data_IF_536800372442
#
_entry.id   IF_536800372442
#
_cell.length_a   1.000
_cell.length_b   1.000
_cell.length_c   1.000
_cell.angle_alpha   90.00
_cell.angle_beta   90.00
_cell.angle_gamma   90.00
#
_symmetry.space_group_name_H-M   'P 1'
#
loop_
_entity.id
_entity.type
_entity.pdbx_description
1 polymer ?
#
# COMPACT_ATOMS: atom_id res chain seq x y z
N UNK A 1 -18.29 4.84 -36.26
CA UNK A 1 -17.04 5.61 -35.45
C UNK A 1 -16.51 5.99 -36.51
N UNK A 2 -16.27 7.38 -36.20
CA UNK A 2 -15.50 8.67 -37.09
C UNK A 2 -14.23 7.95 -37.06
N UNK A 3 -13.39 8.08 -38.46
CA UNK A 3 -12.15 7.80 -38.21
C UNK A 3 -10.89 8.65 -38.08
N UNK A 4 -9.83 7.29 -37.43
CA UNK A 4 -9.12 8.37 -36.32
C UNK A 4 -8.52 9.71 -36.70
N UNK A 5 -8.40 9.47 -37.97
CA UNK A 5 -7.66 10.59 -38.94
C UNK A 5 -8.77 11.87 -38.73
N UNK A 6 -10.35 11.68 -38.11
CA UNK A 6 -10.84 13.29 -38.44
C UNK A 6 -11.17 13.41 -37.15
N UNK A 7 -10.44 12.86 -36.33
CA UNK A 7 -10.20 13.79 -34.87
C UNK A 7 -9.54 14.33 -34.43
N UNK A 8 -9.93 15.45 -34.12
CA UNK A 8 -9.44 16.49 -33.40
C UNK A 8 -7.80 16.46 -32.66
N UNK A 9 -6.50 16.82 -33.42
CA UNK A 9 -5.09 16.28 -32.58
C UNK A 9 -5.09 16.73 -30.63
N UNK A 10 -5.62 18.00 -30.06
CA UNK A 10 -5.93 17.64 -29.03
C UNK A 10 -6.52 16.71 -28.02
N UNK A 11 -7.94 15.97 -29.16
CA UNK A 11 -8.22 14.77 -28.28
C UNK A 11 -7.86 13.87 -28.30
N UNK A 12 -6.94 13.29 -29.52
CA UNK A 12 -5.78 12.29 -29.69
C UNK A 12 -4.90 12.12 -28.80
N UNK A 13 -4.07 13.28 -28.70
CA UNK A 13 -2.97 13.45 -27.14
C UNK A 13 -3.46 13.41 -26.11
N UNK A 14 -4.98 14.48 -25.48
CA UNK A 14 -5.71 14.19 -24.41
C UNK A 14 -5.72 12.50 -24.08
N UNK A 15 -6.31 12.15 -25.03
CA UNK A 15 -6.98 10.01 -24.47
C UNK A 15 -5.28 9.59 -24.71
N UNK A 16 -4.45 9.71 -24.99
CA UNK A 16 -3.12 9.10 -24.91
C UNK A 16 -2.53 9.44 -23.52
N UNK A 17 -2.44 10.69 -22.55
CA UNK A 17 -2.32 11.03 -21.75
C UNK A 17 -3.27 10.66 -20.71
N UNK A 18 -4.30 10.65 -20.66
CA UNK A 18 -5.30 10.14 -20.01
C UNK A 18 -5.31 8.32 -19.56
N UNK A 19 -5.00 8.05 -20.69
CA UNK A 19 -4.73 6.25 -20.57
C UNK A 19 -3.43 5.81 -19.52
N UNK A 20 -2.20 6.46 -19.75
CA UNK A 20 -1.22 7.23 -18.59
C UNK A 20 -1.63 7.18 -17.83
N UNK A 21 -2.19 7.91 -17.29
CA UNK A 21 -2.56 8.58 -15.81
C UNK A 21 -3.68 7.67 -15.42
N UNK A 22 -4.70 7.12 -15.90
CA UNK A 22 -5.56 6.18 -15.52
C UNK A 22 -5.00 4.85 -14.88
N UNK A 23 -3.55 4.62 -16.19
CA UNK A 23 -2.95 3.22 -15.16
C UNK A 23 -2.03 3.77 -14.09
N UNK A 24 -1.35 4.94 -13.83
CA UNK A 24 -0.57 5.13 -12.92
C UNK A 24 -1.68 5.73 -11.54
N UNK A 25 -3.09 6.11 -11.96
CA UNK A 25 -3.82 5.74 -10.37
C UNK A 25 -4.05 4.26 -10.29
N UNK A 26 -4.47 3.49 -11.29
CA UNK A 26 -4.75 2.38 -10.41
C UNK A 26 -3.77 1.76 -9.78
N UNK A 27 -2.74 2.00 -10.52
CA UNK A 27 -0.83 1.33 -9.85
C UNK A 27 -0.86 1.77 -8.18
N UNK A 28 -1.02 3.48 -8.07
CA UNK A 28 -0.69 4.08 -6.95
C UNK A 28 -2.32 3.80 -5.60
N UNK A 29 -3.29 3.63 -6.48
CA UNK A 29 -3.98 3.33 -5.63
C UNK A 29 -4.28 1.65 -5.29
N UNK A 30 -4.20 0.84 -5.68
CA UNK A 30 -3.93 -0.61 -5.62
C UNK A 30 -2.66 -0.51 -4.33
N UNK A 31 -0.93 -0.03 -4.64
CA UNK A 31 -0.10 0.10 -3.79
C UNK A 31 -0.43 1.04 -2.43
N UNK A 32 -1.14 1.87 -2.42
CA UNK A 32 -1.99 2.52 -0.87
C UNK A 32 -2.70 1.60 -0.09
N UNK A 33 -3.56 1.01 -0.83
CA UNK A 33 -4.44 -0.05 -0.03
C UNK A 33 -3.76 -0.87 0.46
N UNK A 34 -2.61 -1.70 -0.57
CA UNK A 34 -1.47 -2.92 0.53
C UNK A 34 -1.06 -2.31 1.63
N UNK A 35 0.03 -1.02 1.32
CA UNK A 35 0.79 0.09 2.21
C UNK A 35 -0.14 -0.16 3.63
N UNK A 36 -1.62 0.26 3.22
CA UNK A 36 -2.59 0.68 4.41
C UNK A 36 -2.34 -1.11 5.22
N UNK A 37 -2.64 -2.14 4.54
CA UNK A 37 -3.02 -3.61 5.12
C UNK A 37 -1.71 -4.14 5.73
N UNK A 38 -0.85 -3.41 4.78
CA UNK A 38 0.58 -3.90 5.57
C UNK A 38 1.15 -3.65 7.11
N UNK A 39 0.83 -1.58 7.21
CA UNK A 39 1.10 -1.34 8.29
C UNK A 39 -0.26 -1.92 9.46
N UNK A 40 -1.56 -1.90 9.00
CA UNK A 40 -2.63 -2.68 10.08
C UNK A 40 -1.89 -3.95 10.83
N UNK A 41 -1.42 -4.69 9.78
CA UNK A 41 -0.92 -6.06 9.98
C UNK A 41 0.30 -5.94 11.34
N UNK A 42 0.93 -4.87 10.73
CA UNK A 42 2.11 -4.62 11.31
C UNK A 42 1.59 -4.20 12.74
N UNK A 43 0.85 -3.19 13.04
CA UNK A 43 0.43 -2.97 14.34
C UNK A 43 -0.23 -4.40 15.26
N UNK A 44 -1.09 -4.98 14.65
CA UNK A 44 -1.41 -5.94 15.19
C UNK A 44 -0.22 -7.20 15.77
N UNK A 45 0.60 -7.48 14.44
CA UNK A 45 1.74 -8.12 15.18
C UNK A 45 2.75 -8.00 16.40
N UNK A 46 2.87 -6.36 16.61
CA UNK A 46 2.94 -5.88 17.38
C UNK A 46 1.97 -5.93 18.74
N UNK A 47 0.27 -5.71 18.83
CA UNK A 47 -0.51 -5.64 20.02
C UNK A 47 -0.66 -6.95 20.33
N UNK A 48 -1.16 -7.62 19.61
CA UNK A 48 -1.67 -9.12 19.66
C UNK A 48 -0.37 -9.94 20.06
N UNK A 49 0.72 -9.99 19.51
CA UNK A 49 2.07 -11.11 19.37
C UNK A 49 2.85 -10.25 20.40
N UNK A 50 3.60 -9.64 19.77
CA UNK A 50 5.16 -9.24 20.46
C UNK A 50 5.07 -8.71 21.75
N UNK A 51 3.85 -7.92 22.25
CA UNK A 51 3.67 -7.24 23.80
C UNK A 51 3.09 -8.34 24.27
N UNK A 52 1.86 -8.72 24.37
CA UNK A 52 1.45 -10.54 24.67
C UNK A 52 2.63 -11.36 25.11
N UNK A 53 3.48 -11.33 24.23
CA UNK A 53 4.39 -12.74 24.33
C UNK A 53 5.79 -11.94 25.43
N UNK A 54 6.02 -10.89 25.29
CA UNK A 54 6.56 -10.38 26.37
C UNK A 54 6.11 -10.29 27.57
N UNK A 55 5.07 -10.10 28.10
CA UNK A 55 3.97 -10.52 29.13
C UNK A 55 4.34 -12.08 29.54
N UNK A 56 4.04 -12.74 28.58
CA UNK A 56 4.15 -14.37 29.30
C UNK A 56 5.65 -14.41 29.84
N UNK A 57 6.95 -13.83 28.90
CA UNK A 57 7.79 -14.00 29.49
C UNK A 57 8.18 -13.61 31.22
N UNK A 58 7.75 -12.33 30.61
CA UNK A 58 7.78 -11.58 32.54
C UNK A 58 6.75 -12.63 33.55
N UNK A 59 6.01 -13.03 33.30
CA UNK A 59 5.05 -14.25 34.13
C UNK A 59 5.92 -15.07 34.46
N UNK A 60 6.44 -16.29 33.44
CA UNK A 60 7.29 -16.63 33.74
C UNK A 60 8.44 -16.85 34.47
N UNK A 61 9.33 -15.03 34.34
CA UNK A 61 10.05 -15.12 34.89
C UNK A 61 10.09 -14.39 36.61
N UNK A 62 8.93 -14.44 36.67
CA UNK A 62 8.36 -14.10 37.88
C UNK A 62 7.81 -14.76 39.05
N UNK A 63 7.22 -15.70 38.26
CA UNK A 63 6.85 -17.08 38.79
C UNK A 63 8.33 -18.12 39.32
N UNK A 64 9.39 -17.85 38.33
CA UNK A 64 10.67 -18.69 38.46
C UNK A 64 11.39 -18.04 39.89
N UNK A 65 10.76 -16.52 39.75
CA UNK A 65 11.78 -15.87 41.21
C UNK A 65 11.11 -16.69 42.42
N UNK A 66 9.64 -16.26 42.29
CA UNK A 66 8.98 -16.95 43.57
C UNK A 66 9.29 -18.41 44.38
N UNK A 67 9.62 -19.02 43.07
CA UNK A 67 9.79 -20.41 42.98
C UNK A 67 11.06 -20.82 43.97
N UNK A 68 12.04 -19.71 43.71
CA UNK A 68 13.41 -19.91 44.11
C UNK A 68 13.70 -18.87 45.38
N UNK A 69 12.46 -18.61 45.77
CA UNK A 69 12.69 -17.42 46.86
C UNK A 69 12.03 -18.40 47.62
N UNK A 70 10.94 -19.24 48.03
CA UNK A 70 10.15 -20.27 48.27
C UNK A 70 11.18 -20.99 48.68
N UNK A 71 11.94 -22.34 48.06
CA UNK A 71 12.69 -23.09 48.47
C UNK A 71 13.45 -22.07 49.36
N UNK A 72 13.64 -21.08 49.88
CA UNK A 72 14.40 -20.34 51.26
C UNK A 72 14.00 -20.96 52.15
N UNK A 73 12.67 -20.86 52.54
CA UNK A 73 12.05 -21.33 53.35
C UNK A 73 12.29 -22.33 53.88
N UNK A 74 12.50 -23.44 52.88
CA UNK A 74 12.66 -24.89 54.13
C UNK A 74 14.12 -24.93 53.86
N UNK A 75 15.21 -23.81 54.57
CA UNK A 75 16.80 -23.90 54.62
C UNK A 75 16.75 -22.86 56.08
N UNK A 76 16.82 -23.53 56.91
CA UNK A 76 16.86 -22.69 58.37
C UNK A 76 18.33 -21.53 58.24
N UNK A 77 19.22 -21.41 57.44
CA UNK A 77 19.93 -20.74 57.45
C UNK A 77 19.81 -19.31 57.11
N UNK A 78 18.38 -19.39 56.45
CA UNK A 78 17.64 -18.30 55.75
C UNK A 78 16.94 -17.39 56.42
N UNK A 79 16.69 -18.23 57.89
CA UNK A 79 15.53 -17.98 58.90
C UNK A 79 15.46 -16.11 59.06
N UNK A 80 16.83 -15.42 59.33
CA UNK A 80 16.60 -14.24 59.47
C UNK A 80 16.76 -13.24 58.74
N UNK A 81 16.04 -13.70 57.08
CA UNK A 81 15.92 -13.06 55.94
C UNK A 81 14.44 -12.96 56.12
N UNK A 82 13.55 -13.81 56.73
CA UNK A 82 12.41 -14.43 56.35
C UNK A 82 11.39 -13.06 56.10
N UNK A 83 11.63 -11.95 56.91
CA UNK A 83 10.56 -10.65 56.58
C UNK A 83 10.92 -10.64 55.33
N UNK A 84 11.79 -10.16 54.60
CA UNK A 84 12.50 -9.55 53.41
C UNK A 84 11.82 -10.65 52.46
N UNK A 85 11.90 -12.05 52.39
CA UNK A 85 11.55 -12.61 51.36
C UNK A 85 10.17 -12.75 51.24
N UNK A 86 9.01 -12.58 52.41
CA UNK A 86 8.08 -12.51 52.41
C UNK A 86 7.24 -11.24 51.41
N UNK A 87 7.91 -9.96 51.50
CA UNK A 87 7.52 -9.04 51.22
C UNK A 87 8.08 -9.00 49.59
N UNK A 88 9.08 -9.55 49.66
CA UNK A 88 9.36 -9.99 48.06
C UNK A 88 8.93 -10.49 47.34
N UNK A 89 8.00 -11.90 47.90
CA UNK A 89 7.02 -13.31 47.42
C UNK A 89 5.79 -12.00 47.18
N UNK A 90 5.02 -10.99 48.33
CA UNK A 90 3.97 -10.62 48.20
C UNK A 90 4.31 -9.22 46.50
N UNK A 91 5.19 -8.69 46.63
CA UNK A 91 5.89 -8.04 45.70
C UNK A 91 5.23 -8.55 44.20
N UNK A 92 5.80 -9.44 43.72
CA UNK A 92 6.00 -10.60 43.01
C UNK A 92 4.72 -11.60 42.67
N UNK A 93 4.07 -11.51 43.60
CA UNK A 93 2.49 -12.55 43.55
C UNK A 93 1.57 -10.74 42.72
N UNK A 94 2.00 -10.22 43.39
CA UNK A 94 0.83 -8.54 42.85
C UNK A 94 1.60 -8.00 41.18
N UNK A 95 2.46 -8.33 40.66
CA UNK A 95 3.32 -7.94 39.68
C UNK A 95 2.75 -9.40 38.58
N UNK A 96 2.26 -10.25 39.24
CA UNK A 96 1.76 -11.34 38.31
C UNK A 96 0.64 -11.31 37.95
N UNK A 97 -0.36 -11.22 39.37
CA UNK A 97 -1.62 -10.75 38.94
C UNK A 97 -2.30 -9.53 38.19
N UNK A 98 -1.10 -8.11 38.24
CA UNK A 98 -1.25 -7.40 37.47
C UNK A 98 -0.96 -7.49 35.83
N UNK A 99 -0.15 -8.50 35.44
CA UNK A 99 0.28 -9.12 34.36
C UNK A 99 -1.19 -9.31 33.29
N UNK A 100 -1.77 -10.68 34.49
CA UNK A 100 -2.69 -11.27 34.18
C UNK A 100 -4.09 -9.99 33.66
N UNK A 101 -4.05 -9.33 34.70
CA UNK A 101 -5.34 -8.27 34.18
C UNK A 101 -5.16 -7.66 33.09
N UNK A 102 -3.79 -7.44 32.69
CA UNK A 102 -3.23 -6.81 31.04
C UNK A 102 -3.51 -7.94 30.03
N UNK A 103 -3.20 -8.97 30.56
CA UNK A 103 -3.59 -9.81 29.19
C UNK A 103 -5.18 -10.37 29.24
N UNK A 104 -5.65 -10.23 30.18
CA UNK A 104 -7.48 -10.75 30.22
C UNK A 104 -8.00 -9.25 29.95
N UNK A 105 -7.47 -8.00 29.53
CA UNK A 105 -8.09 -7.09 28.72
C UNK A 105 -7.65 -6.92 27.48
N UNK A 106 -7.16 -7.63 26.97
CA UNK A 106 -6.91 -7.38 25.24
C UNK A 106 -8.01 -8.40 24.60
N UNK A 107 -8.27 -7.94 23.09
CA UNK A 107 -9.04 -9.00 22.70
C UNK A 107 -8.38 -9.43 21.88
N UNK A 108 -7.90 -11.00 22.56
CA UNK A 108 -7.34 -12.18 21.62
C UNK A 108 -8.41 -13.19 20.95
N UNK A 109 -8.15 -14.01 20.18
CA UNK A 109 -8.73 -15.40 19.81
C UNK A 109 -9.25 -16.04 20.95
N UNK A 110 -10.11 -17.04 20.95
CA UNK A 110 -10.51 -17.86 21.86
C UNK A 110 -9.88 -19.02 22.81
N UNK A 111 -8.74 -19.62 21.37
CA UNK A 111 -7.91 -20.31 22.18
C UNK A 111 -6.49 -19.79 23.11
N UNK A 112 -6.15 -18.35 22.45
CA UNK A 112 -4.83 -17.91 23.43
C UNK A 112 -5.84 -17.46 24.99
N UNK A 113 -6.73 -16.96 25.16
CA UNK A 113 -7.89 -16.15 25.67
C UNK A 113 -8.11 -17.72 27.09
N UNK A 114 -8.48 -18.66 26.34
CA UNK A 114 -9.21 -19.87 27.45
C UNK A 114 -7.58 -20.37 27.99
N UNK A 115 -6.57 -20.54 27.26
CA UNK A 115 -5.69 -20.82 27.62
C UNK A 115 -4.64 -19.85 28.62
N UNK A 116 -5.00 -18.30 28.71
CA UNK A 116 -4.19 -17.56 29.54
C UNK A 116 -5.14 -17.84 31.33
N UNK A 117 -6.61 -17.84 30.86
CA UNK A 117 -7.38 -17.99 32.11
C UNK A 117 -7.26 -19.62 32.93
N UNK A 118 -6.94 -20.34 32.09
CA UNK A 118 -6.17 -21.54 32.57
C UNK A 118 -5.03 -21.41 33.21
N UNK A 119 -3.92 -21.01 32.67
CA UNK A 119 -2.61 -20.37 33.58
C UNK A 119 -2.84 -19.62 34.32
N UNK A 120 -4.24 -18.54 34.70
CA UNK A 120 -4.66 -17.95 35.80
C UNK A 120 -5.59 -18.82 36.81
N UNK A 121 -5.94 -19.72 36.24
CA UNK A 121 -6.52 -20.39 37.49
C UNK A 121 -4.82 -21.40 38.36
N UNK A 122 -4.41 -22.22 37.33
CA UNK A 122 -3.45 -22.56 38.25
C UNK A 122 -2.29 -21.58 39.15
N UNK A 123 -2.44 -20.69 38.65
CA UNK A 123 -1.92 -19.82 39.31
C UNK A 123 -2.24 -19.69 40.67
N UNK A 124 -3.96 -19.26 40.68
CA UNK A 124 -4.82 -18.99 41.95
C UNK A 124 -4.72 -20.49 42.97
N UNK A 125 -4.65 -21.59 42.08
CA UNK A 125 -4.27 -23.23 42.74
C UNK A 125 -2.63 -22.96 43.46
N UNK A 126 -1.70 -22.57 42.64
CA UNK A 126 -0.43 -22.34 43.49
C UNK A 126 -0.28 -21.31 44.52
N UNK A 127 -0.97 -20.27 44.05
CA UNK A 127 -0.64 -19.07 45.45
C UNK A 127 -1.50 -20.41 46.92
N UNK A 128 -2.34 -20.92 46.73
CA UNK A 128 -3.15 -21.64 48.06
C UNK A 128 -2.59 -22.50 48.16
N UNK A 129 -2.42 -23.49 47.23
CA UNK A 129 -1.19 -24.61 47.92
C UNK A 129 0.27 -24.53 48.12
N UNK A 130 0.88 -24.03 47.49
CA UNK A 130 2.31 -23.92 47.33
C UNK A 130 2.91 -22.31 48.26
N UNK A 131 2.58 -21.64 47.75
CA UNK A 131 2.72 -20.56 48.28
C UNK A 131 2.49 -20.31 49.66
N UNK A 132 1.39 -20.69 50.35
CA UNK A 132 0.61 -20.40 51.62
C UNK A 132 1.08 -21.48 52.83
N UNK A 133 1.15 -22.52 52.03
CA UNK A 133 1.84 -23.83 52.83
C UNK A 133 3.22 -23.80 53.20
N UNK A 134 4.06 -23.79 52.08
CA UNK A 134 5.47 -23.15 52.25
C UNK A 134 5.77 -22.09 53.64
N UNK A 135 5.21 -20.78 53.35
CA UNK A 135 5.24 -20.07 53.52
C UNK A 135 4.99 -20.04 55.73
N UNK A 136 3.75 -20.43 55.74
CA UNK A 136 2.86 -21.00 57.07
C UNK A 136 4.27 -22.01 57.44
N UNK A 137 4.99 -23.09 57.01
CA UNK A 137 5.17 -23.74 57.27
C UNK A 137 7.02 -23.68 58.38
N UNK A 138 7.40 -22.80 56.69
CA UNK A 138 8.86 -22.14 56.96
C UNK A 138 9.10 -21.16 58.68
N UNK A 139 7.22 -19.87 58.67
CA UNK A 139 7.15 -19.35 60.26
C UNK A 139 7.35 -20.01 60.95
N UNK A 140 6.87 -21.28 60.84
CA UNK A 140 6.06 -22.26 62.27
C UNK A 140 8.00 -22.96 62.20
N UNK A 141 8.55 -22.46 61.50
CA UNK A 141 10.50 -23.43 62.18
C UNK A 141 10.37 -24.64 61.37
N UNK A 142 9.11 -25.04 60.98
CA UNK A 142 8.92 -26.55 60.09
C UNK A 142 9.60 -26.84 58.69
N UNK A 143 11.19 -26.46 58.76
CA UNK A 143 11.79 -26.75 57.18
C UNK A 143 11.45 -28.12 56.51
N UNK A 144 11.09 -29.04 57.40
CA UNK A 144 11.24 -30.95 56.84
C UNK A 144 9.52 -29.86 56.20
N UNK A 145 8.49 -29.93 56.71
CA UNK A 145 7.34 -29.70 56.04
C UNK A 145 7.47 -28.94 54.88
N UNK A 146 8.21 -27.31 55.05
CA UNK A 146 7.82 -26.63 54.10
C UNK A 146 8.82 -27.51 52.42
N UNK A 147 10.05 -28.04 53.25
CA UNK A 147 10.98 -28.56 51.86
C UNK A 147 9.96 -30.27 51.35
N UNK A 148 9.35 -30.79 51.94
CA UNK A 148 8.13 -31.95 51.15
C UNK A 148 7.47 -30.86 50.62
N UNK A 149 6.48 -30.05 50.98
CA UNK A 149 5.52 -29.11 50.01
C UNK A 149 6.70 -28.96 48.98
N UNK A 150 7.54 -28.06 49.03
CA UNK A 150 8.59 -28.03 47.78
C UNK A 150 8.71 -29.01 46.87
N UNK A 151 8.85 -30.09 47.45
CA UNK A 151 9.46 -31.45 46.33
C UNK A 151 8.37 -32.45 46.18
N UNK A 152 6.95 -32.01 46.39
CA UNK A 152 6.22 -32.39 46.16
C UNK A 152 4.56 -31.41 45.44
N UNK A 153 4.26 -30.92 45.74
CA UNK A 153 3.01 -30.31 45.54
C UNK A 153 3.59 -28.70 44.57
N UNK A 154 4.50 -28.44 45.01
CA UNK A 154 5.41 -27.00 44.41
C UNK A 154 5.61 -27.75 42.75
N UNK A 155 6.43 -28.66 43.19
CA UNK A 155 6.70 -29.18 41.59
C UNK A 155 5.84 -30.03 40.51
N UNK A 156 4.93 -30.77 41.40
CA UNK A 156 3.56 -31.13 40.03
C UNK A 156 2.84 -29.80 39.63
N UNK A 157 2.22 -28.71 40.53
CA UNK A 157 1.68 -27.59 40.17
C UNK A 157 2.74 -27.01 39.36
N UNK A 158 3.90 -26.55 39.63
CA UNK A 158 5.00 -26.23 38.72
C UNK A 158 5.52 -26.38 37.33
N UNK A 159 5.23 -27.66 37.28
CA UNK A 159 4.64 -28.66 35.94
C UNK A 159 3.87 -28.40 35.18
N UNK A 160 2.42 -28.09 35.95
CA UNK A 160 1.62 -28.03 35.04
C UNK A 160 1.36 -26.70 34.61
N UNK A 161 2.30 -25.77 35.27
CA UNK A 161 2.41 -24.30 34.68
C UNK A 161 3.06 -23.90 34.02
N UNK A 162 3.99 -24.82 33.87
CA UNK A 162 5.38 -24.68 32.63
C UNK A 162 4.30 -25.03 31.29
N UNK A 163 4.14 -26.66 31.57
CA UNK A 163 3.24 -26.73 30.29
C UNK A 163 2.34 -25.93 29.79
N UNK A 164 1.51 -24.89 30.57
CA UNK A 164 0.55 -23.75 30.31
C UNK A 164 1.34 -22.86 29.42
N UNK A 165 2.54 -22.29 30.19
CA UNK A 165 3.09 -21.30 29.45
C UNK A 165 3.23 -21.47 28.26
N UNK A 166 3.94 -22.83 27.61
CA UNK A 166 4.24 -23.46 26.85
C UNK A 166 3.25 -23.21 25.74
N UNK A 167 2.30 -23.72 25.86
CA UNK A 167 1.06 -23.78 25.33
C UNK A 167 0.36 -22.39 24.71
N UNK A 168 0.61 -21.39 25.48
CA UNK A 168 0.33 -20.22 25.49
C UNK A 168 1.60 -19.32 24.68
N UNK A 169 2.42 -19.69 24.38
CA UNK A 169 3.36 -19.37 24.15
C UNK A 169 3.73 -20.03 22.20
N UNK A 170 3.40 -21.07 22.06
CA UNK A 170 2.89 -21.79 20.63
C UNK A 170 2.23 -21.10 19.94
N UNK A 171 0.61 -20.54 20.61
CA UNK A 171 -0.82 -20.16 20.20
C UNK A 171 0.05 -18.62 19.74
N UNK A 172 0.52 -18.14 20.54
CA UNK A 172 1.27 -16.82 20.35
C UNK A 172 2.28 -16.69 19.15
N UNK A 173 3.15 -17.66 19.25
CA UNK A 173 3.79 -18.03 17.90
C UNK A 173 3.43 -18.11 16.65
N UNK A 174 2.82 -19.35 16.59
CA UNK A 174 1.79 -19.45 15.43
C UNK A 174 1.18 -18.10 14.95
N UNK A 175 0.39 -17.42 16.10
CA UNK A 175 -0.27 -15.95 15.73
C UNK A 175 0.62 -15.17 14.74
N UNK A 176 1.88 -14.92 15.47
CA UNK A 176 2.99 -14.48 15.05
C UNK A 176 3.77 -14.49 13.56
N UNK A 177 3.87 -15.91 13.33
CA UNK A 177 4.15 -16.22 12.19
C UNK A 177 2.99 -15.99 11.29
N UNK A 178 1.77 -16.45 11.30
CA UNK A 178 0.78 -15.99 10.31
C UNK A 178 1.14 -14.48 10.07
N UNK A 179 1.25 -13.86 11.10
CA UNK A 179 0.68 -12.24 10.80
C UNK A 179 2.04 -11.67 9.86
N UNK A 180 3.20 -12.08 10.24
CA UNK A 180 4.38 -12.15 9.81
C UNK A 180 4.22 -12.65 8.14
N UNK A 181 3.75 -13.92 7.87
CA UNK A 181 3.31 -14.47 6.59
C UNK A 181 2.61 -13.33 5.54
N UNK A 182 1.73 -12.95 6.48
CA UNK A 182 0.15 -12.20 5.68
C UNK A 182 1.29 -11.13 5.01
N UNK A 183 1.84 -10.26 6.21
CA UNK A 183 2.66 -8.87 5.67
C UNK A 183 3.91 -9.35 4.41
N UNK A 184 4.58 -10.35 4.23
CA UNK A 184 5.18 -10.55 3.38
C UNK A 184 5.05 -10.95 2.27
N UNK A 185 3.84 -11.63 2.47
CA UNK A 185 2.92 -12.22 0.96
C UNK A 185 2.55 -10.78 0.35
N UNK A 186 1.94 -9.89 1.05
CA UNK A 186 1.01 -8.36 1.16
C UNK A 186 2.38 -7.94 0.20
N UNK A 187 3.43 -7.69 0.84
CA UNK A 187 4.69 -6.74 0.19
C UNK A 187 4.93 -7.44 -0.61
N UNK A 188 4.72 -8.79 -0.82
CA UNK A 188 5.70 -9.44 -1.73
C UNK A 188 4.63 -9.12 -3.45
N UNK A 189 3.06 -9.46 -3.37
CA UNK A 189 2.17 -9.06 -3.80
C UNK A 189 2.02 -7.81 -4.83
N UNK A 190 2.57 -6.88 -3.58
CA UNK A 190 2.14 -5.05 -4.04
C UNK A 190 3.61 -5.00 -4.66
N UNK A 191 4.74 -5.45 -4.61
CA UNK A 191 6.17 -5.23 -5.33
C UNK A 191 5.86 -6.31 -7.18
N UNK A 192 5.02 -7.02 -6.84
CA UNK A 192 4.95 -8.00 -8.18
C UNK A 192 3.78 -6.89 -9.28
N UNK A 193 2.45 -6.54 -8.53
CA UNK A 193 1.88 -6.10 -9.43
C UNK A 193 2.17 -4.48 -9.48
N UNK A 194 3.11 -3.77 -8.74
CA UNK A 194 3.95 -2.80 -9.24
C UNK A 194 4.69 -2.94 -10.52
N UNK A 195 5.53 -3.90 -10.61
CA UNK A 195 6.72 -4.25 -11.82
C UNK A 195 5.68 -4.53 -12.63
N UNK A 196 4.76 -5.15 -12.69
CA UNK A 196 3.83 -5.18 -14.14
C UNK A 196 3.14 -4.18 -14.12
N UNK A 197 2.63 -3.28 -13.33
CA UNK A 197 1.88 -2.01 -13.93
C UNK A 197 2.60 -1.37 -14.75
N UNK A 198 4.08 -1.29 -13.98
CA UNK A 198 4.85 -0.40 -14.69
C UNK A 198 5.02 -0.85 -16.13
N UNK A 199 5.41 -2.41 -16.17
CA UNK A 199 5.85 -2.67 -17.82
C UNK A 199 4.86 -2.13 -18.72
N UNK A 200 3.29 -2.41 -18.07
CA UNK A 200 2.08 -2.08 -18.99
C UNK A 200 1.88 -0.79 -19.41
N UNK A 201 2.17 -0.15 -18.14
CA UNK A 201 2.11 1.16 -18.49
C UNK A 201 3.27 1.92 -19.55
N UNK A 202 4.42 1.33 -19.31
CA UNK A 202 5.54 1.83 -20.49
C UNK A 202 4.75 1.12 -22.10
N UNK A 203 4.30 -0.41 -21.83
CA UNK A 203 4.31 -0.41 -23.31
C UNK A 203 3.11 -0.15 -23.84
N UNK A 204 2.03 0.28 -23.16
CA UNK A 204 0.73 1.49 -23.56
C UNK A 204 1.73 2.63 -23.76
N UNK A 205 2.71 3.63 -23.47
CA UNK A 205 3.05 4.79 -23.82
C UNK A 205 3.99 4.68 -25.05
N UNK A 206 4.63 3.61 -25.01
CA UNK A 206 5.14 3.34 -26.34
C UNK A 206 4.17 2.77 -27.62
N UNK A 207 3.10 2.61 -27.02
CA UNK A 207 2.36 2.46 -28.67
C UNK A 207 1.60 3.80 -28.59
N UNK A 208 1.26 4.30 -27.84
CA UNK A 208 0.86 5.60 -27.96
C UNK A 208 1.48 6.62 -28.95
N UNK A 209 3.17 6.63 -28.57
CA UNK A 209 3.95 7.41 -28.92
C UNK A 209 3.73 7.46 -30.56
N UNK A 210 3.87 5.52 -31.13
CA UNK A 210 3.97 5.26 -32.57
C UNK A 210 2.40 5.08 -33.07
N UNK A 211 1.62 5.12 -32.21
CA UNK A 211 0.30 5.59 -33.36
C UNK A 211 0.19 7.75 -33.17
N UNK A 212 0.57 8.21 -32.52
CA UNK A 212 0.09 9.44 -32.12
C UNK A 212 1.10 10.00 -33.17
N UNK A 213 2.69 9.90 -32.99
CA UNK A 213 3.81 10.70 -33.28
C UNK A 213 3.52 10.57 -35.36
N UNK A 214 3.00 9.64 -35.81
CA UNK A 214 2.78 9.80 -37.42
C UNK A 214 1.62 10.50 -37.65
N UNK A 215 0.90 10.85 -36.96
CA UNK A 215 0.03 11.96 -37.47
C UNK A 215 -0.19 13.12 -37.16
N UNK A 216 1.08 13.14 -36.55
CA UNK A 216 1.44 14.91 -36.58
C UNK A 216 2.62 15.13 -37.54
N UNK A 217 3.83 14.18 -37.43
CA UNK A 217 4.87 14.65 -38.04
C UNK A 217 4.70 14.59 -39.55
N UNK A 218 3.62 13.90 -40.19
CA UNK A 218 3.83 13.59 -41.46
C UNK A 218 2.83 14.61 -42.10
N UNK A 219 1.68 15.33 -41.46
CA UNK A 219 1.44 16.45 -41.98
C UNK A 219 2.01 17.34 -41.99
N UNK A 220 2.85 17.70 -41.08
CA UNK A 220 3.45 19.53 -40.87
C UNK A 220 4.47 18.73 -41.71
N UNK A 221 5.37 17.59 -42.22
CA UNK A 221 6.23 17.17 -43.60
C UNK A 221 5.85 17.47 -44.84
N UNK A 222 4.53 17.14 -45.16
CA UNK A 222 3.92 17.57 -46.33
C UNK A 222 3.54 19.33 -46.52
N UNK A 223 3.17 20.13 -45.71
CA UNK A 223 3.21 21.27 -45.36
C UNK A 223 4.38 22.39 -45.88
N UNK A 224 5.50 21.75 -44.83
CA UNK A 224 6.93 21.82 -44.78
C UNK A 224 6.97 22.00 -46.08
N UNK A 225 6.87 20.82 -47.56
CA UNK A 225 7.25 20.75 -48.62
C UNK A 225 6.81 21.59 -49.10
N UNK A 226 5.39 21.78 -49.10
CA UNK A 226 4.32 22.94 -49.92
C UNK A 226 4.63 23.87 -50.06
N UNK A 227 4.83 24.79 -48.53
CA UNK A 227 5.70 26.16 -48.72
C UNK A 227 6.60 26.22 -49.23
N UNK A 228 7.71 25.04 -49.45
CA UNK A 228 9.07 25.43 -50.09
C UNK A 228 8.80 25.00 -51.55
N UNK A 229 7.88 24.76 -52.05
CA UNK A 229 7.48 24.36 -53.36
C UNK A 229 6.37 26.26 -54.12
N UNK A 230 6.30 26.74 -52.92
CA UNK A 230 5.18 27.93 -53.24
C UNK A 230 6.36 28.98 -53.09
N UNK A 231 7.42 29.51 -51.82
CA UNK A 231 8.42 30.32 -52.03
C UNK A 231 9.09 30.42 -53.21
N UNK A 232 9.74 28.91 -53.99
CA UNK A 232 9.85 29.13 -55.11
C UNK A 232 9.41 29.43 -56.12
N UNK A 233 7.98 29.68 -55.84
CA UNK A 233 6.96 30.38 -56.87
C UNK A 233 6.42 28.60 -57.90
N UNK A 234 6.38 28.11 -57.38
CA UNK A 234 6.01 26.27 -57.79
C UNK A 234 4.95 26.12 -57.57
N UNK A 235 3.65 26.56 -57.80
CA UNK A 235 2.25 26.34 -57.51
C UNK A 235 1.37 25.02 -58.25
N UNK A 236 2.23 24.32 -58.66
CA UNK A 236 1.94 23.26 -59.27
C UNK A 236 1.54 22.05 -58.42
N UNK A 237 1.69 22.13 -57.31
CA UNK A 237 1.58 21.01 -56.65
C UNK A 237 0.53 20.25 -56.08
N UNK A 238 -0.07 19.01 -56.20
CA UNK A 238 -1.25 18.93 -55.74
C UNK A 238 -0.95 18.50 -54.21
N UNK A 239 -2.74 18.82 -53.71
CA UNK A 239 -2.68 19.05 -52.41
C UNK A 239 -4.24 18.62 -52.88
N UNK A 240 -4.18 17.60 -51.60
CA UNK A 240 -5.59 17.36 -51.31
C UNK A 240 -6.13 17.08 -49.78
N UNK A 241 -6.99 18.07 -49.23
CA UNK A 241 -7.59 18.04 -48.20
C UNK A 241 -8.18 16.62 -47.40
N UNK A 242 -7.69 15.54 -47.11
CA UNK A 242 -8.23 14.11 -47.08
C UNK A 242 -8.64 14.22 -45.45
N UNK A 243 -8.34 14.76 -44.38
CA UNK A 243 -9.13 14.60 -42.85
C UNK A 243 -9.92 15.84 -42.59
N UNK A 244 -10.60 15.72 -41.72
CA UNK A 244 -11.08 16.73 -40.58
C UNK A 244 -10.87 17.24 -39.52
N UNK A 245 -9.93 16.91 -38.97
CA UNK A 245 -9.03 17.35 -37.97
C UNK A 245 -8.34 19.02 -38.40
N UNK A 246 -7.36 19.61 -37.48
CA UNK A 246 -6.52 20.79 -37.50
C UNK A 246 -5.75 20.71 -39.18
N UNK A 247 -5.24 19.85 -39.30
CA UNK A 247 -4.06 19.72 -40.29
C UNK A 247 -5.29 20.00 -41.71
N UNK A 248 -6.26 19.23 -41.67
CA UNK A 248 -7.30 18.69 -42.92
C UNK A 248 -8.00 20.27 -43.12
N UNK A 249 -8.43 20.74 -42.17
CA UNK A 249 -8.89 22.26 -42.11
C UNK A 249 -7.74 23.20 -43.18
N UNK A 250 -6.27 23.61 -42.27
CA UNK A 250 -5.05 23.93 -42.55
C UNK A 250 -4.64 23.33 -44.32
N UNK A 251 -5.26 22.17 -44.73
CA UNK A 251 -4.84 22.27 -46.28
C UNK A 251 -5.93 22.47 -47.00
N UNK A 252 -6.97 22.40 -46.73
CA UNK A 252 -7.72 23.49 -47.28
C UNK A 252 -7.95 24.33 -47.42
N UNK A 253 -7.50 25.53 -46.62
CA UNK A 253 -6.70 27.13 -46.87
C UNK A 253 -5.51 26.96 -47.87
N UNK A 254 -4.43 26.36 -47.33
CA UNK A 254 -3.47 26.06 -48.38
C UNK A 254 -3.73 25.96 -49.61
N UNK A 255 -5.14 25.15 -50.46
CA UNK A 255 -5.26 24.68 -51.53
C UNK A 255 -6.52 26.12 -51.71
N UNK A 256 -6.60 26.70 -51.14
CA UNK A 256 -7.94 28.33 -51.48
C UNK A 256 -6.49 29.31 -51.85
N UNK A 257 -5.48 29.01 -51.12
CA UNK A 257 -4.22 30.17 -51.29
C UNK A 257 -3.52 30.01 -52.93
N UNK A 258 -3.21 28.30 -52.79
CA UNK A 258 -2.67 28.46 -54.09
C UNK A 258 -3.71 28.69 -55.36
N UNK A 259 -4.56 28.03 -54.97
CA UNK A 259 -5.61 28.69 -56.23
C UNK A 259 -5.94 30.30 -56.82
N UNK A 260 -6.34 30.95 -55.32
CA UNK A 260 -5.64 32.41 -55.45
C UNK A 260 -4.05 32.81 -56.26
N UNK A 261 -3.49 32.10 -56.16
CA UNK A 261 -2.48 32.34 -56.51
C UNK A 261 -1.85 32.51 -57.56
N UNK A 262 -2.89 31.41 -58.41
CA UNK A 262 -2.67 30.95 -59.79
C UNK A 262 -3.22 31.39 -60.53
N UNK A 263 -4.97 32.04 -59.84
CA UNK A 263 -5.64 32.97 -60.56
C UNK A 263 -4.73 33.71 -60.86
N UNK A 264 -4.13 34.86 -60.61
CA UNK A 264 -3.35 36.52 -60.55
C UNK A 264 -2.54 35.66 -61.62
N UNK A 265 -1.36 34.39 -60.82
CA UNK A 265 -0.39 33.98 -62.06
C UNK A 265 -1.23 34.58 -63.67
N UNK A 266 -2.11 33.86 -63.68
CA UNK A 266 -3.46 33.58 -65.12
C UNK A 266 -3.63 34.57 -65.75
N UNK A 267 -3.94 35.61 -64.83
CA UNK A 267 -3.93 37.24 -65.13
C UNK A 267 -2.88 37.93 -65.39
N UNK A 268 -2.02 38.15 -64.96
CA UNK A 268 -0.63 38.52 -64.87
C UNK A 268 -0.37 38.16 -66.48
N UNK A 269 -0.39 37.06 -66.74
CA UNK A 269 0.34 36.37 -67.97
C UNK A 269 -0.94 36.57 -69.19
N UNK A 270 -2.44 36.96 -69.03
CA UNK A 270 -3.46 37.67 -69.75
C UNK A 270 -3.31 38.80 -69.87
N UNK A 271 -2.46 39.77 -69.36
CA UNK A 271 -2.01 41.41 -69.49
C UNK A 271 -0.96 41.14 -69.87
N UNK A 272 0.19 40.42 -69.63
CA UNK A 272 1.60 40.66 -70.03
C UNK A 272 1.26 40.34 -71.56
N UNK A 273 0.64 39.37 -72.47
CA UNK A 273 -0.43 39.16 -73.62
C UNK A 273 -0.72 39.59 -74.02
N UNK A 274 -1.55 41.00 -73.79
CA UNK A 274 -2.49 41.75 -74.37
C UNK A 274 -3.58 41.95 -74.53
N UNK A 275 -4.00 41.03 -73.52
CA UNK A 275 -5.26 40.49 -73.69
C UNK A 275 -5.94 40.99 -72.03
N UNK A 276 -6.45 42.18 -71.73
CA UNK A 276 -7.38 43.03 -71.09
C UNK A 276 -9.06 42.39 -71.70
N UNK A 277 -9.38 41.61 -70.20
CA UNK A 277 -10.74 41.52 -69.92
C UNK A 277 -11.27 43.10 -69.46
N UNK A 278 -12.65 43.91 -70.23
CA UNK A 278 -13.29 45.01 -69.43
C UNK A 278 -14.08 44.59 -68.67
N UNK A 279 -13.46 44.95 -67.25
CA UNK A 279 -14.11 44.90 -65.67
C UNK A 279 -15.75 45.22 -65.79
N UNK A 280 -16.38 44.31 -65.70
CA UNK A 280 -17.73 44.47 -65.10
C UNK A 280 -18.18 45.21 -63.92
N UNK A 281 -19.23 46.33 -63.99
CA UNK A 281 -19.55 47.43 -62.72
C UNK A 281 -20.04 46.34 -62.05
N UNK A 282 -19.99 46.55 -61.08
CA UNK A 282 -20.69 45.14 -59.86
C UNK A 282 -21.96 47.00 -59.63
N UNK A 283 -23.42 46.71 -59.67
CA UNK A 283 -24.55 47.40 -59.61
C UNK A 283 -24.44 46.96 -57.88
N UNK A 284 -24.68 48.01 -57.36
CA UNK A 284 -25.16 48.29 -55.94
C UNK A 284 -26.33 47.89 -55.58
N UNK A 285 -26.01 46.72 -54.42
CA UNK A 285 -26.90 45.99 -53.43
C UNK A 285 -27.08 46.51 -51.92
N UNK A 286 -28.14 46.91 -52.27
CA UNK A 286 -29.01 47.51 -50.71
C UNK A 286 -28.73 46.37 -49.61
N UNK A 287 -28.09 46.95 -48.34
CA UNK A 287 -28.25 46.32 -47.41
C UNK A 287 -29.42 46.81 -46.83
N UNK A 288 -30.30 45.31 -46.59
CA UNK A 288 -31.68 45.64 -45.42
C UNK A 288 -31.05 44.98 -43.94
N UNK A 289 -30.89 45.49 -42.85
CA UNK A 289 -30.89 44.86 -41.65
C UNK A 289 -32.11 44.82 -41.59
N UNK A 290 -32.40 43.23 -40.64
CA UNK A 290 -33.14 43.28 -39.55
C UNK A 290 -32.92 42.16 -38.59
N UNK A 291 -33.22 43.10 -37.23
CA UNK A 291 -32.96 43.10 -36.07
C UNK A 291 -33.61 41.89 -35.45
#
# INVERSE_FOLDING_TARGET
MPKFKDIKIIRKIQVGFFVIAAVSTVIAINSFIQMNNAKRDKESLFTEFLQPQYKIHELYTRFQTIQFTLVKFSISGFEDQFPDLIKKIGSEKAAVDSVFKYLSAKEFDQNVKDNISDVQKTWINYKTVVIDAILSAGLMKDFEMASVVTTTSAEEISAQMERKFTIVEYYLQNRGTTLSGNITYQLSSGKSLIIIGALVGALVFILAIFLIAPTITKPIGEFKLAMEYFSKGNFNIDLIADSKDEFGEMKSMLIQFRDAQKEKIKAAEKISNGIFEKGRTIGRGRYIIRG
#
